data_IF_125877801615
#
_entry.id   IF_125877801615
#
_cell.length_a   1.000
_cell.length_b   1.000
_cell.length_c   1.000
_cell.angle_alpha   90.00
_cell.angle_beta   90.00
_cell.angle_gamma   90.00
#
_symmetry.space_group_name_H-M   'P 1'
#
loop_
_entity.id
_entity.type
_entity.pdbx_description
1 polymer ?
#
# COMPACT_ATOMS: atom_id res chain seq x y z
N UNK A 1 -14.72 -12.40 9.02
CA UNK A 1 -14.70 -11.00 9.08
C UNK A 1 -13.33 -10.65 9.07
N UNK A 2 -12.75 -9.90 8.26
CA UNK A 2 -11.31 -9.61 7.91
C UNK A 2 -11.25 -7.94 8.70
N UNK A 3 -10.47 -7.81 9.35
CA UNK A 3 -10.54 -6.05 9.49
C UNK A 3 -8.95 -5.68 8.77
N UNK A 4 -9.14 -4.47 8.21
CA UNK A 4 -7.88 -4.33 7.67
C UNK A 4 -7.18 -2.98 8.40
N UNK A 5 -6.27 -2.90 8.69
CA UNK A 5 -5.86 -1.61 10.20
C UNK A 5 -4.45 -1.16 9.68
N UNK A 6 -4.25 -0.19 10.20
CA UNK A 6 -3.00 0.87 10.50
C UNK A 6 -2.62 0.97 11.65
N UNK A 7 -1.33 0.32 12.29
CA UNK A 7 -0.59 0.19 13.30
C UNK A 7 0.79 1.36 13.76
N UNK A 8 0.88 2.04 14.56
CA UNK A 8 1.99 2.52 14.94
C UNK A 8 3.04 1.51 15.32
N UNK A 9 4.32 1.73 14.77
CA UNK A 9 4.81 0.18 14.95
C UNK A 9 5.92 0.14 16.06
N UNK A 10 5.65 1.26 16.89
CA UNK A 10 6.49 1.39 18.41
C UNK A 10 5.69 0.64 18.84
N UNK A 11 4.37 1.62 19.56
CA UNK A 11 3.55 1.44 20.32
C UNK A 11 2.85 -0.15 19.80
N UNK A 12 2.34 -0.59 18.45
CA UNK A 12 0.95 -1.62 18.23
C UNK A 12 0.05 -0.52 18.27
N UNK A 13 -0.33 0.42 18.29
CA UNK A 13 -1.28 1.53 18.56
C UNK A 13 -2.08 1.32 17.32
N UNK A 14 -3.58 1.03 17.48
CA UNK A 14 -3.98 0.73 16.21
C UNK A 14 -4.54 1.95 15.91
N UNK A 15 -3.95 3.04 15.01
CA UNK A 15 -4.77 4.61 14.54
C UNK A 15 -6.11 4.37 13.66
N UNK A 16 -6.22 3.44 12.94
CA UNK A 16 -7.11 3.24 11.95
C UNK A 16 -7.71 1.81 11.61
N UNK A 17 -8.83 1.63 11.33
CA UNK A 17 -9.17 0.39 11.03
C UNK A 17 -10.81 0.05 10.29
N UNK A 18 -10.46 -0.73 9.55
CA UNK A 18 -11.93 -0.84 7.95
C UNK A 18 -12.42 -2.76 8.01
N UNK A 19 -13.21 -2.48 8.05
CA UNK A 19 -13.52 -4.13 7.76
C UNK A 19 -13.43 -4.16 6.21
N UNK A 20 -13.42 -5.39 5.79
CA UNK A 20 -13.64 -5.33 4.45
C UNK A 20 -14.67 -7.18 4.58
N UNK A 21 -15.98 -6.71 3.76
CA UNK A 21 -17.27 -6.52 3.11
C UNK A 21 -17.29 -7.52 2.29
N UNK A 22 -15.95 -7.80 1.38
CA UNK A 22 -15.90 -8.12 -0.05
C UNK A 22 -16.63 -7.37 -0.92
N UNK A 23 -17.54 -7.53 -1.36
CA UNK A 23 -18.27 -6.45 -2.43
C UNK A 23 -18.97 -5.22 -2.38
N UNK A 24 -19.22 -5.19 -1.01
CA UNK A 24 -19.71 -4.08 -0.55
C UNK A 24 -19.20 -2.93 -0.16
N UNK A 25 -18.15 -3.10 0.01
CA UNK A 25 -17.00 -1.50 0.59
C UNK A 25 -16.40 -0.81 -0.70
N UNK A 26 -15.97 -1.69 -1.55
CA UNK A 26 -15.06 -0.80 -2.50
C UNK A 26 -15.45 -0.19 -3.06
N UNK A 27 -15.35 1.01 -3.23
CA UNK A 27 -15.57 2.44 -4.36
C UNK A 27 -15.99 1.44 -5.71
N UNK A 28 -16.84 1.60 -6.56
CA UNK A 28 -16.65 1.45 -7.95
C UNK A 28 -16.02 1.51 -8.75
N UNK A 29 -15.03 0.65 -9.65
CA UNK A 29 -14.16 1.27 -10.25
C UNK A 29 -12.43 1.44 -9.69
N UNK A 30 -12.45 1.26 -8.38
CA UNK A 30 -11.29 0.98 -7.78
C UNK A 30 -11.02 -0.33 -6.86
N UNK A 31 -9.56 -0.59 -7.12
CA UNK A 31 -9.10 -1.37 -6.81
C UNK A 31 -9.16 -1.49 -5.04
N UNK A 32 -9.56 -2.71 -4.65
CA UNK A 32 -9.34 -2.63 -3.21
C UNK A 32 -8.43 -2.41 -2.52
N UNK A 33 -7.14 -2.74 -2.76
CA UNK A 33 -5.98 -2.26 -1.91
C UNK A 33 -5.90 -0.90 -2.20
N UNK A 34 -6.03 -0.14 -2.84
CA UNK A 34 -5.59 1.31 -3.19
C UNK A 34 -6.73 2.08 -2.67
N UNK A 35 -8.35 1.63 -2.23
CA UNK A 35 -9.22 2.25 -1.69
C UNK A 35 -8.74 1.84 -0.09
N UNK A 36 -8.31 0.58 0.61
CA UNK A 36 -8.01 0.93 2.01
C UNK A 36 -7.41 1.52 2.64
N UNK A 37 -5.79 1.49 1.64
CA UNK A 37 -4.59 2.18 1.92
C UNK A 37 -5.04 3.98 2.04
N UNK A 38 -5.88 4.27 1.12
CA UNK A 38 -6.17 5.94 1.05
C UNK A 38 -6.87 5.86 1.89
N UNK A 39 -8.00 4.73 2.66
CA UNK A 39 -9.18 4.91 4.02
C UNK A 39 -8.42 5.03 5.31
N UNK A 40 -7.17 4.14 5.26
CA UNK A 40 -6.56 4.18 6.36
C UNK A 40 -5.69 5.09 6.51
N UNK A 41 -4.57 5.46 5.31
CA UNK A 41 -3.94 6.77 5.12
C UNK A 41 -4.52 8.00 5.83
N UNK A 42 -5.84 8.32 5.70
CA UNK A 42 -6.50 9.62 5.41
C UNK A 42 -5.93 10.00 7.30
N UNK A 43 -6.05 9.39 8.23
CA UNK A 43 -5.73 9.74 9.17
C UNK A 43 -4.19 10.38 9.98
N UNK A 44 -3.27 10.04 8.94
CA UNK A 44 -1.77 10.11 8.83
C UNK A 44 -1.40 10.71 8.12
N UNK A 45 -1.92 11.30 6.84
CA UNK A 45 -2.04 12.22 5.89
C UNK A 45 -1.09 13.68 6.44
N UNK A 46 -0.15 13.97 5.05
CA UNK A 46 0.97 14.98 5.04
C UNK A 46 1.35 15.09 7.08
N UNK A 47 1.72 13.93 7.53
CA UNK A 47 2.64 13.64 8.85
C UNK A 47 4.10 13.53 8.22
N UNK A 48 4.78 13.18 6.89
CA UNK A 48 5.77 12.94 6.71
C UNK A 48 6.09 11.86 7.05
N UNK A 49 5.59 10.64 7.75
CA UNK A 49 6.03 9.69 8.01
C UNK A 49 6.10 8.70 7.08
N UNK A 50 6.57 7.25 7.74
CA UNK A 50 6.96 6.39 7.18
C UNK A 50 5.66 5.10 6.75
N UNK A 51 5.71 4.50 5.98
CA UNK A 51 4.34 3.49 6.30
C UNK A 51 5.00 2.23 5.63
N UNK A 52 5.33 1.62 6.19
CA UNK A 52 5.39 0.02 6.17
C UNK A 52 4.28 -1.42 5.80
N UNK A 53 3.66 -1.39 4.27
CA UNK A 53 3.09 -2.00 3.81
C UNK A 53 2.94 -3.47 3.73
N UNK A 54 2.31 -4.13 3.34
CA UNK A 54 2.17 -5.68 2.55
C UNK A 54 2.16 -5.23 1.17
N UNK A 55 2.40 -6.75 0.78
CA UNK A 55 2.14 -6.91 -1.16
C UNK A 55 1.20 -6.83 -2.01
N UNK A 56 0.70 -6.72 -0.92
CA UNK A 56 -1.47 -6.53 -1.83
C UNK A 56 -1.87 -4.95 -2.23
N UNK A 57 -0.54 -4.05 -0.95
CA UNK A 57 -1.20 -2.58 -1.31
C UNK A 57 0.18 -2.00 -1.90
N UNK A 58 1.19 -2.94 -2.17
CA UNK A 58 2.63 -2.17 -2.68
C UNK A 58 2.65 -2.24 -4.22
N UNK A 59 2.38 -1.32 -5.08
CA UNK A 59 2.78 -1.32 -6.52
C UNK A 59 3.43 0.31 -6.55
N UNK A 60 3.98 0.60 -7.49
CA UNK A 60 4.81 1.90 -7.79
C UNK A 60 3.72 3.19 -8.21
N UNK A 61 2.83 3.02 -8.82
CA UNK A 61 2.08 4.21 -9.04
C UNK A 61 1.86 4.51 -7.76
N UNK A 62 0.94 3.50 -7.03
CA UNK A 62 0.12 4.55 -5.62
C UNK A 62 1.04 5.07 -5.01
N UNK A 63 2.35 3.98 -4.69
CA UNK A 63 3.09 4.74 -3.51
C UNK A 63 3.97 6.30 -4.09
N UNK A 64 3.99 6.25 -5.44
CA UNK A 64 4.36 8.10 -5.82
C UNK A 64 3.25 8.65 -5.65
N UNK A 65 2.06 8.30 -5.81
CA UNK A 65 0.90 9.06 -5.25
C UNK A 65 0.73 9.40 -3.67
N UNK A 66 1.29 8.43 -2.61
CA UNK A 66 1.26 8.69 -1.49
C UNK A 66 2.27 9.83 -1.05
N UNK A 67 3.04 9.66 -1.79
CA UNK A 67 4.67 10.30 -1.70
C UNK A 67 4.32 11.55 -1.96
N UNK A 68 3.73 12.25 -3.29
CA UNK A 68 3.38 13.50 -3.72
C UNK A 68 2.28 14.22 -3.60
N UNK A 69 1.10 14.00 -2.99
CA UNK A 69 -0.28 14.05 -2.55
C UNK A 69 -0.17 13.89 -1.14
N UNK A 70 0.02 12.90 -0.47
CA UNK A 70 -0.03 12.44 1.03
C UNK A 70 1.10 12.84 1.85
N UNK A 71 1.59 13.19 1.59
CA UNK A 71 3.41 13.33 1.83
C UNK A 71 3.42 12.11 3.34
N UNK A 72 3.48 10.74 2.43
CA UNK A 72 4.09 9.34 3.16
C UNK A 72 4.84 8.78 2.29
N UNK A 73 5.89 8.35 2.63
CA UNK A 73 6.97 7.65 2.45
C UNK A 73 6.60 6.05 2.47
N UNK A 74 6.68 4.97 1.64
CA UNK A 74 6.31 4.18 1.74
C UNK A 74 7.45 2.85 1.56
N UNK A 75 7.20 1.94 2.14
CA UNK A 75 8.32 0.86 2.08
C UNK A 75 7.65 -0.83 2.10
N UNK A 76 7.51 -0.98 1.02
CA UNK A 76 7.06 -2.82 1.08
C UNK A 76 7.48 -3.20 0.09
N UNK A 77 7.13 -4.76 0.06
CA UNK A 77 7.39 -5.76 -0.92
C UNK A 77 6.69 -5.40 -2.29
N UNK A 78 7.06 -5.47 -3.64
CA UNK A 78 6.66 -5.76 -4.77
C UNK A 78 6.51 -6.90 -4.80
N UNK A 79 5.07 -7.49 -5.64
CA UNK A 79 5.66 -8.69 -5.82
C UNK A 79 6.28 -8.82 -7.26
N UNK A 80 7.51 -9.49 -7.63
CA UNK A 80 7.95 -10.05 -8.91
C UNK A 80 7.08 -9.93 -10.10
N UNK A 81 6.33 -10.33 -10.20
CA UNK A 81 5.61 -10.35 -11.40
C UNK A 81 4.94 -8.94 -12.05
N UNK A 82 5.26 -8.25 -11.61
CA UNK A 82 5.00 -6.87 -11.86
C UNK A 82 5.64 -6.12 -12.84
N UNK A 83 5.38 -5.75 -13.74
CA UNK A 83 5.78 -5.03 -14.90
C UNK A 83 6.91 -3.86 -15.46
N UNK A 84 6.45 -3.12 -13.99
CA UNK A 84 7.80 -2.04 -13.39
C UNK A 84 9.10 -2.50 -12.81
N UNK A 85 9.06 -3.76 -12.68
CA UNK A 85 10.64 -4.04 -12.30
C UNK A 85 11.21 -4.55 -13.55
N UNK A 86 12.86 -4.49 -13.21
CA UNK A 86 13.19 -4.17 -14.34
C UNK A 86 13.98 -5.76 -14.62
N UNK A 87 13.85 -6.07 -15.79
CA UNK A 87 14.47 -7.63 -16.45
C UNK A 87 15.79 -7.77 -15.36
N UNK A 88 16.51 -7.00 -15.25
CA UNK A 88 17.78 -7.25 -14.36
C UNK A 88 17.31 -7.89 -12.65
N UNK A 89 16.12 -7.78 -12.18
CA UNK A 89 15.67 -8.48 -11.13
C UNK A 89 14.49 -9.70 -11.09
N UNK A 90 14.09 -9.83 -12.54
CA UNK A 90 12.94 -10.47 -12.57
C UNK A 90 13.55 -12.02 -13.67
N UNK A 91 14.32 -11.86 -14.56
CA UNK A 91 14.77 -12.47 -15.74
C UNK A 91 16.01 -12.95 -14.61
N UNK A 92 15.79 -14.68 -14.60
CA UNK A 92 17.00 -15.17 -14.23
C UNK A 92 18.55 -15.33 -15.27
N UNK A 93 17.85 -15.35 -16.48
CA UNK A 93 19.45 -15.41 -17.88
C UNK A 93 19.48 -13.95 -18.23
N UNK A 94 18.92 -12.64 -17.77
CA UNK A 94 19.67 -11.68 -17.82
C UNK A 94 21.42 -11.66 -18.01
N UNK A 95 21.72 -10.94 -19.20
CA UNK A 95 22.64 -10.68 -19.35
C UNK A 95 22.99 -8.84 -19.99
N UNK A 96 23.85 -8.13 -19.59
CA UNK A 96 23.74 -6.97 -20.25
C UNK A 96 24.40 -7.08 -21.74
#
# INVERSE_FOLDING_TARGET
MNLIMICDNSTKYTMNAVPYLGSGNVTKGMVAADYFAKKLNETIKNSNGYVTMDNWFSKVPPAEKMLKEDKLTIVGMIKKNKREFPLEFTDVKYQE
#
